data_IF_095195032303
#
_entry.id   IF_095195032303
#
_cell.length_a   1.000
_cell.length_b   1.000
_cell.length_c   1.000
_cell.angle_alpha   90.00
_cell.angle_beta   90.00
_cell.angle_gamma   90.00
#
_symmetry.space_group_name_H-M   'P 1'
#
loop_
_entity.id
_entity.type
_entity.pdbx_description
1 polymer ?
#
# COMPACT_ATOMS: atom_id res chain seq x y z
N UNK A 1 22.46 -8.11 -13.40
CA UNK A 1 22.97 -7.19 -13.78
C UNK A 1 22.34 -5.90 -12.78
N UNK A 2 22.99 -5.16 -11.64
CA UNK A 2 22.33 -3.85 -11.17
C UNK A 2 22.54 -2.59 -12.66
N UNK A 3 21.27 -2.60 -13.45
CA UNK A 3 21.49 -1.84 -13.99
C UNK A 3 20.69 -0.20 -14.12
N UNK A 4 21.64 0.88 -13.53
CA UNK A 4 20.06 2.33 -13.77
C UNK A 4 20.03 2.87 -14.68
N UNK A 5 19.10 3.53 -14.85
CA UNK A 5 17.99 4.04 -15.79
C UNK A 5 17.74 5.60 -15.62
N UNK A 6 17.76 6.65 -16.54
CA UNK A 6 16.77 7.29 -15.93
C UNK A 6 15.32 7.86 -16.72
N UNK A 7 14.77 8.47 -15.86
CA UNK A 7 13.60 8.36 -16.53
C UNK A 7 13.03 9.63 -17.05
N UNK A 8 13.67 10.94 -16.45
CA UNK A 8 13.25 12.63 -15.91
C UNK A 8 14.11 13.32 -15.35
N UNK A 9 14.01 14.32 -15.37
CA UNK A 9 15.02 14.97 -14.83
C UNK A 9 14.05 16.55 -14.70
N UNK A 10 13.70 17.12 -13.58
CA UNK A 10 12.91 18.25 -13.67
C UNK A 10 13.96 19.29 -12.82
N UNK A 11 14.08 20.40 -13.00
CA UNK A 11 15.03 21.61 -13.27
C UNK A 11 14.26 22.64 -12.06
N UNK A 12 13.49 21.87 -11.16
CA UNK A 12 12.32 22.61 -10.34
C UNK A 12 12.52 21.83 -8.71
N UNK A 13 11.92 22.83 -7.74
CA UNK A 13 11.35 21.67 -6.53
C UNK A 13 10.47 20.94 -6.96
N UNK A 14 10.75 19.78 -6.52
CA UNK A 14 9.66 18.47 -6.45
C UNK A 14 8.61 18.62 -5.42
N UNK A 15 7.22 18.03 -5.56
CA UNK A 15 6.28 17.51 -4.11
C UNK A 15 7.11 16.93 -3.57
N UNK A 16 8.20 16.27 -3.67
CA UNK A 16 9.14 15.64 -2.38
C UNK A 16 9.74 16.49 -1.30
N UNK A 17 9.95 17.80 -2.09
CA UNK A 17 11.08 18.48 -1.07
C UNK A 17 10.73 18.82 0.33
N UNK A 18 9.11 19.24 0.55
CA UNK A 18 8.91 19.18 2.08
C UNK A 18 8.95 17.97 2.81
N UNK A 19 8.32 16.82 2.19
CA UNK A 19 8.85 15.44 3.08
C UNK A 19 10.08 15.61 3.33
N UNK A 20 11.30 14.99 2.06
CA UNK A 20 12.32 14.92 2.23
C UNK A 20 13.31 16.37 3.06
N UNK A 21 12.99 17.61 3.28
CA UNK A 21 13.23 18.31 4.31
C UNK A 21 13.00 18.16 5.91
N UNK A 22 11.46 17.64 6.14
CA UNK A 22 11.17 17.08 7.30
C UNK A 22 11.83 15.88 7.69
N UNK A 23 12.16 15.14 6.76
CA UNK A 23 12.82 13.77 7.42
C UNK A 23 13.86 13.61 7.48
N UNK A 24 14.70 14.73 6.45
CA UNK A 24 16.16 15.03 6.87
C UNK A 24 16.60 15.90 7.70
N UNK A 25 15.47 16.62 8.18
CA UNK A 25 15.73 18.42 9.22
C UNK A 25 16.95 18.94 7.97
N UNK A 26 17.02 19.17 7.13
CA UNK A 26 17.51 19.99 6.52
C UNK A 26 16.44 20.92 5.39
N UNK A 27 16.61 22.06 5.71
CA UNK A 27 15.28 22.73 4.77
C UNK A 27 15.85 22.98 3.90
N UNK A 28 15.50 22.22 2.78
CA UNK A 28 16.42 22.28 1.39
C UNK A 28 16.17 23.52 0.61
N UNK A 29 14.62 24.01 1.09
CA UNK A 29 14.00 25.57 0.32
C UNK A 29 14.57 26.49 0.83
N UNK A 30 14.62 26.68 2.19
CA UNK A 30 16.12 27.60 1.97
C UNK A 30 17.01 27.67 1.56
N UNK A 31 17.89 26.37 1.75
CA UNK A 31 19.37 26.63 1.01
C UNK A 31 19.08 26.65 -0.89
N UNK A 32 17.91 26.35 -1.51
CA UNK A 32 17.75 26.44 -2.78
C UNK A 32 17.34 28.13 -3.06
N UNK A 33 16.64 28.51 -1.92
CA UNK A 33 16.21 30.44 -2.27
C UNK A 33 17.70 31.00 -1.86
N UNK A 34 18.85 30.76 -1.02
CA UNK A 34 19.89 31.37 -0.77
C UNK A 34 20.59 31.22 -1.88
N UNK A 35 21.15 29.89 -2.14
CA UNK A 35 21.79 29.77 -3.64
C UNK A 35 21.41 30.57 -4.48
N UNK A 36 19.83 30.63 -5.26
CA UNK A 36 19.00 31.41 -6.09
C UNK A 36 19.51 33.00 -6.14
N UNK A 37 19.32 33.34 -4.53
CA UNK A 37 19.74 35.22 -4.19
C UNK A 37 21.24 35.35 -3.99
N UNK A 38 22.25 34.11 -4.29
CA UNK A 38 23.59 33.79 -4.34
C UNK A 38 24.69 34.36 -2.68
N UNK A 39 23.20 34.12 -1.72
CA UNK A 39 23.53 34.19 -0.60
C UNK A 39 24.22 32.80 -0.15
N UNK A 40 25.42 32.69 1.16
CA UNK A 40 26.14 31.94 1.31
C UNK A 40 25.61 30.37 1.51
N UNK A 41 25.68 29.38 1.18
CA UNK A 41 24.88 28.33 1.28
C UNK A 41 26.00 27.54 1.90
N UNK A 42 25.63 26.49 2.82
CA UNK A 42 26.33 25.31 3.95
C UNK A 42 26.55 24.32 3.01
N UNK A 43 27.52 23.45 2.74
CA UNK A 43 27.13 22.14 2.03
C UNK A 43 26.56 21.34 3.10
N UNK A 44 25.27 20.62 3.11
CA UNK A 44 24.90 19.02 4.03
C UNK A 44 25.81 17.96 3.95
N UNK A 45 26.68 17.83 4.71
CA UNK A 45 27.74 16.86 5.07
C UNK A 45 26.88 15.65 4.75
N UNK A 46 27.74 14.42 3.60
CA UNK A 46 27.07 13.03 3.38
C UNK A 46 26.12 12.44 4.38
N UNK A 47 26.57 12.47 5.73
CA UNK A 47 26.32 11.83 6.99
C UNK A 47 25.23 12.50 7.43
N UNK A 48 23.95 13.35 6.47
CA UNK A 48 22.92 13.90 7.01
C UNK A 48 21.98 13.52 6.48
N UNK A 49 21.94 11.94 5.41
CA UNK A 49 21.33 11.28 5.15
C UNK A 49 21.33 9.86 5.95
N UNK A 50 22.11 9.56 6.60
CA UNK A 50 22.62 8.63 7.72
C UNK A 50 21.62 8.24 8.68
N UNK A 51 20.02 8.73 8.86
CA UNK A 51 19.14 8.85 9.75
C UNK A 51 18.85 7.96 10.42
N UNK A 52 19.00 7.69 11.95
CA UNK A 52 18.81 6.57 12.59
C UNK A 52 17.10 6.20 12.98
N UNK A 53 16.08 6.76 12.05
CA UNK A 53 14.96 6.68 11.53
C UNK A 53 14.36 6.56 10.25
N UNK A 54 12.90 6.11 9.85
CA UNK A 54 13.05 6.20 8.77
C UNK A 54 11.85 6.73 7.99
N UNK A 55 11.38 7.66 7.05
CA UNK A 55 10.58 8.56 6.55
C UNK A 55 9.77 7.65 5.52
N UNK A 56 8.49 7.09 5.96
CA UNK A 56 7.59 7.08 4.83
C UNK A 56 6.51 7.99 4.52
N UNK A 57 6.29 8.20 2.86
CA UNK A 57 5.73 9.01 2.32
C UNK A 57 4.10 8.41 1.21
N UNK A 58 3.09 8.32 2.14
CA UNK A 58 1.95 7.62 1.31
C UNK A 58 0.98 8.69 0.94
N UNK A 59 0.66 8.05 -0.24
CA UNK A 59 -0.44 9.15 -1.34
C UNK A 59 -1.98 8.74 -0.80
N UNK A 60 -2.38 9.76 -0.41
CA UNK A 60 -4.28 10.30 -0.38
C UNK A 60 -4.75 9.93 -1.58
N UNK A 61 -5.93 9.12 -1.58
CA UNK A 61 -6.92 8.83 -3.11
C UNK A 61 -7.73 9.54 -3.04
N UNK A 62 -8.74 10.04 -3.61
CA UNK A 62 -10.47 10.31 -3.37
C UNK A 62 -11.43 9.51 -3.98
N UNK A 63 -10.85 8.26 -4.50
CA UNK A 63 -12.14 7.30 -5.31
C UNK A 63 -13.04 6.81 -4.34
N UNK A 64 -13.41 7.35 -2.67
CA UNK A 64 -14.73 7.16 -2.51
C UNK A 64 -15.33 8.31 -2.85
N UNK A 65 -14.75 9.48 -3.17
CA UNK A 65 -15.83 10.62 -3.93
C UNK A 65 -16.31 10.24 -5.81
N UNK A 66 -15.27 9.54 -6.19
CA UNK A 66 -15.29 9.49 -7.20
C UNK A 66 -16.86 8.14 -7.92
N UNK A 67 -17.66 8.64 -8.18
CA UNK A 67 -18.20 7.38 -8.45
C UNK A 67 -18.28 6.85 -9.96
N UNK A 68 -18.03 5.63 -10.25
CA UNK A 68 -17.63 4.84 -11.39
C UNK A 68 -16.48 4.99 -11.89
N UNK A 69 -15.26 5.56 -11.16
CA UNK A 69 -14.00 5.54 -11.31
C UNK A 69 -13.59 4.24 -10.44
N UNK A 70 -12.35 3.57 -11.55
CA UNK A 70 -11.65 2.04 -11.19
C UNK A 70 -10.65 2.68 -10.11
N UNK A 71 -10.45 2.15 -9.28
CA UNK A 71 -9.40 2.43 -8.09
C UNK A 71 -8.22 1.82 -8.42
N UNK A 72 -7.89 1.99 -9.22
CA UNK A 72 -6.23 1.14 -9.93
C UNK A 72 -5.12 2.61 -10.01
N UNK A 73 -4.15 2.37 -9.64
CA UNK A 73 -2.80 3.34 -10.02
C UNK A 73 -2.07 3.05 -11.30
N UNK A 74 -2.18 4.32 -12.24
CA UNK A 74 -1.51 3.63 -13.42
C UNK A 74 -0.21 4.79 -13.65
N UNK A 75 -0.27 5.30 -14.78
CA UNK A 75 1.50 6.28 -15.01
C UNK A 75 0.85 7.25 -14.50
N UNK A 76 -0.73 7.70 -15.04
CA UNK A 76 -1.12 9.51 -14.64
C UNK A 76 -1.26 9.29 -12.73
N UNK A 77 -0.98 10.33 -12.39
CA UNK A 77 -1.31 10.20 -11.14
C UNK A 77 -2.92 10.87 -10.64
N UNK A 78 -3.42 10.25 -9.99
CA UNK A 78 -4.94 10.39 -9.55
C UNK A 78 -4.95 10.91 -8.09
N UNK A 79 -3.98 10.80 -7.03
CA UNK A 79 -3.47 11.14 -6.02
C UNK A 79 -4.17 12.30 -5.35
N UNK A 80 -4.57 13.05 -4.70
CA UNK A 80 -5.25 14.21 -4.31
C UNK A 80 -4.62 15.25 -3.37
N UNK A 81 -3.75 14.33 -2.06
CA UNK A 81 -2.96 14.83 -1.05
C UNK A 81 -1.85 13.56 -0.73
N UNK A 82 -1.20 13.85 0.49
CA UNK A 82 -0.14 12.95 0.90
C UNK A 82 -0.06 12.77 2.30
N UNK A 83 0.39 11.55 2.85
CA UNK A 83 0.91 11.74 4.54
C UNK A 83 2.36 11.32 4.47
N UNK A 84 3.34 12.07 5.28
CA UNK A 84 4.29 11.73 5.63
C UNK A 84 4.22 11.38 6.83
N UNK A 85 4.95 10.12 7.33
CA UNK A 85 4.91 9.57 8.87
C UNK A 85 6.93 9.20 9.00
N UNK A 86 7.43 9.64 10.27
CA UNK A 86 8.61 9.14 10.75
C UNK A 86 8.25 7.49 11.06
N UNK A 87 8.85 6.50 11.91
CA UNK A 87 9.02 5.78 12.01
C UNK A 87 10.44 4.97 12.78
N UNK A 88 11.01 4.58 13.93
CA UNK A 88 12.32 3.87 14.03
C UNK A 88 12.71 3.02 13.20
N UNK A 89 11.46 2.14 12.40
CA UNK A 89 11.85 0.98 11.79
C UNK A 89 10.87 1.73 9.82
N UNK A 90 11.17 1.06 9.20
CA UNK A 90 10.36 1.07 7.69
C UNK A 90 9.10 0.31 8.29
N UNK A 91 8.82 -0.56 9.20
CA UNK A 91 7.67 -1.44 9.32
C UNK A 91 6.54 -0.20 10.14
N UNK A 92 6.96 -0.22 11.09
CA UNK A 92 6.21 1.47 12.31
C UNK A 92 6.21 2.35 11.12
N UNK A 93 6.74 3.28 10.44
CA UNK A 93 6.53 4.62 9.79
C UNK A 93 5.64 3.88 8.78
N UNK A 94 5.60 2.41 7.92
CA UNK A 94 4.97 2.23 6.62
C UNK A 94 3.36 2.03 7.24
N UNK A 95 3.29 1.46 8.47
CA UNK A 95 2.10 1.25 8.92
C UNK A 95 1.22 2.52 9.72
N UNK A 96 1.87 3.42 10.18
CA UNK A 96 1.62 5.04 10.64
C UNK A 96 1.30 5.20 9.69
N UNK A 97 1.64 5.66 7.90
CA UNK A 97 1.40 6.15 6.85
C UNK A 97 -0.09 5.80 6.22
N UNK A 98 0.09 4.20 6.24
CA UNK A 98 -1.29 3.58 5.52
C UNK A 98 -2.52 3.91 6.39
N UNK A 99 -2.24 3.72 7.88
CA UNK A 99 -3.59 4.30 9.23
C UNK A 99 -3.86 6.22 8.96
N UNK A 100 -2.88 6.62 8.36
CA UNK A 100 -3.25 8.29 8.33
C UNK A 100 -3.70 8.51 6.93
N UNK A 101 -3.62 7.52 5.78
CA UNK A 101 -4.41 7.90 5.37
C UNK A 101 -5.51 6.66 4.82
N UNK A 102 -6.26 6.54 5.90
CA UNK A 102 -7.22 6.05 6.30
C UNK A 102 -7.81 4.43 5.97
N UNK A 103 -6.87 3.67 5.84
CA UNK A 103 -6.41 1.65 5.88
C UNK A 103 -6.89 1.84 7.64
N UNK A 104 -7.29 0.71 7.65
CA UNK A 104 -7.57 -0.34 8.86
C UNK A 104 -6.89 -1.48 8.79
N UNK A 105 -6.80 -1.73 10.25
CA UNK A 105 -5.94 -3.22 10.81
C UNK A 105 -7.47 -4.00 10.30
N UNK A 106 -6.75 -4.86 9.73
CA UNK A 106 -8.00 -6.02 9.65
C UNK A 106 -8.76 -6.38 10.68
N UNK A 107 -9.68 -6.82 11.28
CA UNK A 107 -9.75 -7.96 12.42
C UNK A 107 -9.83 -9.09 11.88
N UNK A 108 -10.63 -9.99 11.03
CA UNK A 108 -10.12 -11.50 10.77
C UNK A 108 -10.36 -11.77 9.25
N UNK A 109 -11.22 -11.05 8.60
CA UNK A 109 -11.20 -11.94 7.11
C UNK A 109 -10.61 -10.86 6.08
N UNK A 110 -9.98 -11.64 5.07
CA UNK A 110 -8.81 -11.12 4.40
C UNK A 110 -9.64 -11.61 2.85
N UNK A 111 -9.88 -10.92 2.12
CA UNK A 111 -10.30 -11.37 0.70
C UNK A 111 -8.88 -11.43 -0.27
N UNK A 112 -8.38 -12.17 -1.05
CA UNK A 112 -7.65 -12.34 -1.70
C UNK A 112 -7.85 -12.58 -3.72
N UNK A 113 -7.47 -11.07 -4.57
CA UNK A 113 -8.18 -11.83 -6.15
C UNK A 113 -6.48 -11.53 -6.30
N UNK A 114 -5.55 -12.57 -6.57
CA UNK A 114 -4.02 -12.11 -6.57
C UNK A 114 -3.86 -12.34 -8.06
N UNK A 115 -2.80 -11.51 -8.67
CA UNK A 115 -2.57 -11.23 -9.87
C UNK A 115 -1.74 -12.17 -10.92
N UNK A 116 -1.19 -12.37 -11.87
CA UNK A 116 -0.35 -13.85 -12.31
C UNK A 116 0.22 -14.46 -11.30
N UNK A 117 1.05 -15.75 -11.85
CA UNK A 117 1.56 -16.40 -10.75
C UNK A 117 2.95 -16.31 -10.76
N UNK A 118 3.38 -14.91 -10.85
CA UNK A 118 4.93 -14.51 -10.44
C UNK A 118 4.34 -13.73 -9.29
N UNK A 119 3.19 -12.89 -9.23
CA UNK A 119 2.61 -12.40 -7.33
C UNK A 119 2.00 -13.27 -6.64
N UNK A 120 1.45 -14.36 -7.04
CA UNK A 120 1.06 -15.53 -6.27
C UNK A 120 2.14 -16.01 -5.55
N UNK A 121 2.94 -16.25 -6.20
CA UNK A 121 4.16 -17.05 -5.41
C UNK A 121 5.15 -15.73 -4.79
N UNK A 122 5.06 -14.14 -5.50
CA UNK A 122 5.48 -13.28 -4.37
C UNK A 122 4.77 -13.05 -3.02
N UNK A 123 3.61 -13.62 -2.81
CA UNK A 123 2.70 -13.10 -1.68
C UNK A 123 2.52 -14.53 -0.84
N UNK A 124 2.93 -15.40 -1.34
CA UNK A 124 2.55 -16.70 -0.32
C UNK A 124 3.26 -16.69 1.14
N UNK A 125 4.41 -16.28 1.40
CA UNK A 125 4.79 -16.04 2.45
C UNK A 125 4.15 -15.10 3.17
N UNK A 126 3.60 -14.09 2.64
CA UNK A 126 2.57 -12.84 3.36
C UNK A 126 1.21 -13.43 3.90
N UNK A 127 0.70 -14.66 2.58
CA UNK A 127 -0.10 -15.26 3.01
C UNK A 127 -0.31 -16.40 4.44
N UNK A 128 1.19 -16.79 4.30
CA UNK A 128 1.65 -18.16 5.65
C UNK A 128 1.30 -17.19 6.66
N UNK A 129 1.64 -16.07 7.28
CA UNK A 129 2.16 -15.06 8.48
C UNK A 129 0.74 -14.93 8.78
N UNK A 130 -0.40 -14.75 7.61
CA UNK A 130 -1.66 -14.38 8.05
C UNK A 130 -2.33 -15.32 8.23
N UNK A 131 -2.10 -16.50 8.26
CA UNK A 131 -3.12 -17.65 8.49
C UNK A 131 -2.13 -18.22 10.07
N UNK A 132 -1.23 -17.81 10.43
CA UNK A 132 -0.50 -17.75 10.99
C UNK A 132 -0.81 -17.22 12.16
N UNK A 133 -1.07 -15.52 11.97
CA UNK A 133 -1.86 -14.44 13.09
C UNK A 133 -3.62 -15.12 13.55
N UNK A 134 -3.83 -16.08 12.45
CA UNK A 134 -5.29 -16.59 12.83
C UNK A 134 -6.48 -15.83 12.32
N UNK A 135 -5.82 -14.91 10.84
CA UNK A 135 -6.75 -14.46 10.01
C UNK A 135 -7.56 -15.58 9.08
N UNK A 136 -8.56 -15.69 8.80
CA UNK A 136 -9.25 -16.41 7.61
C UNK A 136 -8.87 -15.66 6.61
N UNK A 137 -8.72 -16.82 5.32
CA UNK A 137 -8.33 -16.29 4.01
C UNK A 137 -9.39 -16.69 3.29
N UNK A 138 -9.92 -15.36 2.17
CA UNK A 138 -11.18 -16.03 1.01
C UNK A 138 -10.25 -15.25 -0.42
N UNK A 139 -10.67 -16.25 -1.57
CA UNK A 139 -10.48 -15.61 -2.40
C UNK A 139 -11.12 -16.16 -3.82
N UNK A 140 -10.96 -15.80 -4.91
CA UNK A 140 -11.01 -16.28 -6.16
C UNK A 140 -10.63 -17.56 -6.25
N UNK A 141 -11.66 -18.87 -7.44
CA UNK A 141 -11.20 -20.45 -7.54
C UNK A 141 -9.20 -20.41 -7.61
N UNK A 142 -8.64 -19.52 -8.67
CA UNK A 142 -7.52 -19.14 -8.96
C UNK A 142 -6.43 -18.83 -7.79
N UNK A 143 -6.95 -18.23 -7.08
CA UNK A 143 -6.03 -17.84 -6.18
C UNK A 143 -5.76 -19.07 -5.05
N UNK A 144 -7.17 -19.24 -4.55
CA UNK A 144 -7.37 -20.82 -3.27
C UNK A 144 -6.70 -21.61 -3.80
N UNK A 145 -7.31 -22.01 -5.29
CA UNK A 145 -6.38 -23.36 -5.96
C UNK A 145 -4.66 -23.29 -5.88
N UNK A 146 -4.17 -22.08 -6.00
CA UNK A 146 -2.90 -21.83 -6.04
C UNK A 146 -2.35 -21.97 -4.12
N UNK A 147 -2.87 -20.98 -3.81
CA UNK A 147 -2.93 -21.11 -1.67
C UNK A 147 -2.56 -23.08 -1.67
N UNK A 148 -3.74 -23.59 -1.56
CA UNK A 148 -4.03 -24.90 -1.25
C UNK A 148 -3.16 -25.55 -1.90
N UNK A 149 -2.71 -25.73 -2.80
CA UNK A 149 -1.41 -26.50 -3.57
C UNK A 149 -0.09 -26.47 -2.88
N UNK A 150 0.10 -24.95 -1.90
CA UNK A 150 1.43 -24.79 -1.42
C UNK A 150 0.78 -24.84 0.41
N UNK A 151 0.10 -25.53 0.67
CA UNK A 151 -0.20 -25.79 1.79
C UNK A 151 -1.03 -24.50 3.07
N UNK A 152 -1.42 -23.61 2.25
CA UNK A 152 -2.35 -22.11 3.00
C UNK A 152 -3.72 -22.14 3.09
N UNK A 153 -4.33 -22.48 3.96
CA UNK A 153 -5.75 -22.67 3.45
C UNK A 153 -6.22 -21.38 3.34
N UNK A 154 -7.32 -21.75 2.19
CA UNK A 154 -8.27 -20.38 1.87
C UNK A 154 -9.78 -21.13 1.77
N UNK A 155 -10.35 -20.14 1.27
CA UNK A 155 -12.12 -20.54 1.05
C UNK A 155 -12.42 -19.92 -0.12
N UNK A 156 -12.82 -20.78 -1.24
CA UNK A 156 -13.03 -20.71 -2.20
C UNK A 156 -14.62 -19.46 -2.37
N UNK A 157 -14.44 -18.49 -3.53
CA UNK A 157 -15.29 -17.91 -3.85
C UNK A 157 -15.87 -17.41 -5.22
N UNK A 158 -17.09 -17.34 -5.77
CA UNK A 158 -17.83 -17.03 -6.80
C UNK A 158 -17.51 -15.64 -7.24
N UNK A 159 -16.92 -15.42 -8.67
CA UNK A 159 -16.94 -13.98 -9.10
C UNK A 159 -18.66 -13.39 -9.26
N UNK A 160 -18.08 -11.92 -8.95
CA UNK A 160 -19.35 -10.79 -8.71
C UNK A 160 -20.33 -11.47 -9.69
N UNK A 161 -20.07 -11.36 -11.03
CA UNK A 161 -20.89 -11.57 -12.63
C UNK A 161 -21.20 -13.22 -12.38
N UNK A 162 -21.16 -14.06 -11.42
CA UNK A 162 -21.57 -15.72 -11.10
C UNK A 162 -22.44 -15.35 -10.37
N UNK A 163 -23.99 -15.93 -10.66
CA UNK A 163 -25.48 -15.99 -9.98
C UNK A 163 -25.44 -16.66 -8.85
N UNK A 164 -23.87 -17.40 -8.00
CA UNK A 164 -24.05 -18.30 -7.76
C UNK A 164 -23.17 -17.99 -6.26
N UNK A 165 -23.87 -18.44 -4.98
CA UNK A 165 -23.31 -18.40 -3.48
C UNK A 165 -22.37 -19.47 -3.13
N UNK A 166 -21.42 -19.06 -2.24
CA UNK A 166 -20.87 -17.75 -1.69
C UNK A 166 -20.52 -16.75 -2.59
N UNK A 167 -20.93 -15.94 -2.54
CA UNK A 167 -20.10 -14.99 -3.87
C UNK A 167 -19.33 -13.66 -2.90
N UNK A 168 -18.36 -13.40 -4.05
CA UNK A 168 -17.49 -12.21 -3.59
C UNK A 168 -18.30 -10.74 -3.13
N UNK A 169 -19.15 -10.61 -4.44
CA UNK A 169 -19.91 -9.08 -3.98
C UNK A 169 -20.35 -9.07 -2.67
N UNK A 170 -21.31 -10.78 -2.62
CA UNK A 170 -22.13 -10.60 -1.57
C UNK A 170 -21.22 -10.49 0.16
N UNK A 171 -20.28 -10.91 -0.19
CA UNK A 171 -19.15 -11.28 0.99
C UNK A 171 -18.95 -9.49 1.21
N UNK A 172 -18.52 -8.92 0.08
CA UNK A 172 -17.96 -7.15 0.27
C UNK A 172 -19.52 -6.37 1.13
N UNK A 173 -20.33 -6.59 0.08
CA UNK A 173 -21.92 -5.21 0.83
C UNK A 173 -22.41 -6.00 1.95
N UNK A 174 -22.05 -7.34 2.90
CA UNK A 174 -22.53 -7.52 3.59
C UNK A 174 -21.26 -7.20 5.18
N UNK A 175 -20.02 -6.71 4.35
CA UNK A 175 -18.79 -6.42 5.67
C UNK A 175 -18.48 -7.88 6.09
N UNK A 176 -18.77 -8.89 5.37
CA UNK A 176 -18.06 -10.11 5.95
C UNK A 176 -16.67 -10.10 5.88
N UNK A 177 -16.26 -9.21 4.62
CA UNK A 177 -14.21 -8.93 4.70
C UNK A 177 -14.07 -8.22 5.38
N UNK A 178 -13.19 -8.28 6.18
CA UNK A 178 -12.29 -6.67 6.48
C UNK A 178 -11.41 -5.90 5.64
N UNK A 179 -10.40 -6.58 4.88
CA UNK A 179 -9.60 -6.34 3.87
C UNK A 179 -9.49 -7.01 2.24
N UNK A 180 -9.45 -6.17 1.30
CA UNK A 180 -9.49 -7.04 -0.04
C UNK A 180 -7.89 -6.52 -0.46
N UNK A 181 -7.73 -7.39 -1.26
CA UNK A 181 -6.15 -7.36 -2.12
C UNK A 181 -6.53 -8.04 -3.54
N UNK A 182 -6.74 -6.60 -4.37
CA UNK A 182 -7.15 -7.04 -5.81
C UNK A 182 -6.16 -6.38 -6.92
N UNK A 183 -5.06 -7.20 -7.30
CA UNK A 183 -3.90 -7.32 -7.74
C UNK A 183 -4.49 -7.31 -9.68
N UNK A 184 -4.55 -6.27 -10.46
CA UNK A 184 -4.85 -6.23 -11.69
C UNK A 184 -4.35 -6.71 -12.35
N UNK A 185 -4.89 -7.66 -13.35
CA UNK A 185 -4.29 -8.90 -14.76
C UNK A 185 -4.81 -8.39 -15.95
N UNK A 186 -3.69 -7.81 -16.97
CA UNK A 186 -4.14 -8.21 -18.48
C UNK A 186 -4.63 -9.39 -18.91
N UNK A 187 -6.08 -9.88 -18.55
CA UNK A 187 -6.68 -10.84 -19.20
C UNK A 187 -7.91 -10.31 -19.63
N UNK A 188 -9.19 -11.51 -20.37
CA UNK A 188 -10.09 -11.72 -20.35
C UNK A 188 -11.03 -10.54 -20.01
N UNK A 189 -11.70 -9.86 -20.73
CA UNK A 189 -12.85 -8.42 -20.65
C UNK A 189 -13.88 -9.14 -19.47
N UNK A 190 -14.40 -10.22 -18.94
CA UNK A 190 -14.94 -10.88 -18.54
C UNK A 190 -14.48 -10.70 -17.01
N UNK A 191 -13.14 -10.90 -16.78
CA UNK A 191 -12.11 -10.84 -15.55
C UNK A 191 -12.62 -9.41 -15.18
N UNK A 192 -11.61 -9.01 -15.93
CA UNK A 192 -11.61 -7.28 -15.69
C UNK A 192 -12.89 -6.73 -15.31
N UNK A 193 -13.95 -6.53 -15.79
CA UNK A 193 -15.23 -6.65 -15.18
C UNK A 193 -15.07 -7.17 -13.90
N UNK A 194 -14.73 -7.94 -13.48
CA UNK A 194 -14.82 -8.93 -12.16
C UNK A 194 -14.39 -8.23 -11.44
N UNK A 195 -12.94 -8.19 -11.69
CA UNK A 195 -11.98 -7.19 -10.81
C UNK A 195 -12.26 -5.66 -10.85
N UNK A 196 -13.01 -4.76 -11.79
CA UNK A 196 -13.73 -3.53 -11.65
C UNK A 196 -14.52 -3.30 -10.14
N UNK A 197 -15.74 -4.78 -10.49
CA UNK A 197 -16.72 -4.61 -9.16
C UNK A 197 -15.82 -5.26 -8.34
N UNK A 198 -15.08 -5.83 -8.01
CA UNK A 198 -14.46 -6.16 -6.48
C UNK A 198 -13.90 -4.47 -6.05
N UNK A 199 -13.10 -4.04 -7.15
CA UNK A 199 -12.45 -2.56 -6.28
C UNK A 199 -13.40 -1.56 -5.72
N UNK A 200 -14.41 -1.44 -6.96
CA UNK A 200 -15.73 -0.59 -6.54
C UNK A 200 -16.29 -1.01 -5.58
N UNK A 201 -16.58 -2.34 -5.18
CA UNK A 201 -17.30 -2.62 -4.27
C UNK A 201 -16.89 -2.37 -2.98
N UNK A 202 -15.42 -2.46 -2.87
CA UNK A 202 -14.58 -2.24 -1.19
C UNK A 202 -14.09 -0.99 -1.38
N UNK A 203 -14.21 0.02 -2.12
CA UNK A 203 -14.39 1.31 -1.92
C UNK A 203 -15.52 1.69 -1.27
N UNK A 204 -16.56 1.46 -2.08
CA UNK A 204 -17.76 2.22 -1.92
C UNK A 204 -18.34 1.65 -0.64
N UNK A 205 -18.01 0.23 0.14
CA UNK A 205 -18.26 -0.24 1.05
C UNK A 205 -17.72 0.17 2.58
N UNK A 206 -16.21 0.95 2.52
CA UNK A 206 -14.91 1.61 3.27
C UNK A 206 -13.79 0.18 3.67
N UNK A 207 -14.01 -0.64 2.51
CA UNK A 207 -12.93 -1.91 3.04
C UNK A 207 -11.43 -1.69 2.27
N UNK A 208 -10.81 -1.56 3.38
CA UNK A 208 -9.55 -1.13 2.32
C UNK A 208 -8.95 -2.00 1.57
N UNK A 209 -8.58 -1.84 0.46
CA UNK A 209 -7.96 -2.02 -0.90
C UNK A 209 -6.92 -1.61 -1.28
N UNK A 210 -5.99 -2.76 -1.55
CA UNK A 210 -4.44 -3.25 -2.17
C UNK A 210 -4.87 -3.10 -3.62
N UNK A 211 -4.04 -2.83 -4.47
CA UNK A 211 -3.67 -2.79 -6.03
C UNK A 211 -2.63 -3.09 -6.27
N UNK A 212 -2.11 -3.58 -5.32
CA UNK A 212 0.03 -3.60 -6.04
C UNK A 212 0.31 -4.51 -4.77
N UNK A 213 0.94 -5.54 -4.98
CA UNK A 213 1.59 -6.78 -4.36
C UNK A 213 2.50 -6.25 -3.13
N UNK A 214 3.69 -5.48 -3.79
CA UNK A 214 4.27 -4.98 -2.72
C UNK A 214 4.14 -4.22 -1.43
N UNK A 215 3.17 -3.52 -1.68
CA UNK A 215 2.38 -2.37 -0.97
C UNK A 215 1.56 -3.56 0.18
N UNK A 216 1.07 -4.51 -0.42
CA UNK A 216 0.12 -5.37 0.07
C UNK A 216 1.21 -6.81 1.03
N UNK A 217 2.39 -6.76 0.79
CA UNK A 217 3.23 -7.56 1.47
C UNK A 217 3.66 -6.49 2.44
N UNK A 218 3.96 -5.51 2.46
CA UNK A 218 4.97 -4.61 3.17
C UNK A 218 3.80 -4.28 4.41
N UNK A 219 2.38 -4.25 4.09
CA UNK A 219 1.56 -4.03 5.21
C UNK A 219 1.13 -5.10 5.50
N UNK A 220 1.43 -6.47 5.32
CA UNK A 220 1.44 -7.59 6.24
C UNK A 220 2.40 -7.67 7.42
N UNK A 221 3.89 -7.68 7.08
CA UNK A 221 5.01 -7.46 7.52
C UNK A 221 4.75 -6.49 8.70
N UNK A 222 4.42 -5.16 8.42
CA UNK A 222 4.11 -3.92 9.27
C UNK A 222 2.99 -4.63 10.33
N UNK A 223 2.14 -5.65 9.90
CA UNK A 223 0.98 -5.92 11.16
C UNK A 223 1.28 -6.78 12.04
N UNK A 224 2.33 -8.03 11.54
CA UNK A 224 3.38 -8.53 12.72
C UNK A 224 3.95 -7.86 13.20
N UNK A 225 5.24 -6.69 13.12
CA UNK A 225 5.84 -6.24 13.64
C UNK A 225 5.10 -5.62 14.80
N UNK A 226 3.96 -4.81 14.58
CA UNK A 226 2.87 -4.21 15.37
C UNK A 226 2.90 -5.28 16.83
N UNK A 227 2.41 -6.54 16.06
CA UNK A 227 2.33 -7.29 17.07
C UNK A 227 3.39 -7.83 18.01
N UNK A 228 4.60 -7.66 17.83
CA UNK A 228 5.33 -8.21 18.48
C UNK A 228 6.30 -6.56 19.00
N UNK A 229 6.20 -5.06 18.93
CA UNK A 229 6.64 -4.48 19.08
C UNK A 229 5.84 -3.18 19.61
N UNK A 230 4.85 -2.92 19.00
CA UNK A 230 3.37 -2.13 18.97
C UNK A 230 4.17 -0.91 18.10
N UNK A 231 3.39 0.05 17.69
CA UNK A 231 3.50 1.63 17.65
C UNK A 231 4.11 2.53 18.47
N UNK A 232 5.16 2.84 17.86
CA UNK A 232 5.65 3.74 18.99
C UNK A 232 5.27 5.35 18.13
N UNK A 233 4.83 6.33 19.43
CA UNK A 233 4.63 7.73 18.78
C UNK A 233 5.59 8.90 19.52
N UNK A 234 6.30 9.15 19.31
CA UNK A 234 7.11 10.53 19.12
C UNK A 234 7.58 11.36 18.60
N UNK A 235 7.05 13.00 18.93
CA UNK A 235 6.88 13.94 18.78
C UNK A 235 8.26 14.37 17.71
N UNK A 236 8.24 14.67 16.49
CA UNK A 236 8.91 15.24 15.43
C UNK A 236 10.43 15.58 15.99
N UNK A 237 10.29 16.56 17.54
CA UNK A 237 11.67 17.24 17.37
C UNK A 237 12.95 16.28 18.17
N UNK A 238 12.19 14.70 18.53
CA UNK A 238 12.44 13.62 19.14
C UNK A 238 13.21 12.64 18.48
N UNK A 239 13.14 13.04 17.24
CA UNK A 239 14.03 12.49 15.85
C UNK A 239 15.35 13.29 15.55
N UNK A 240 16.40 12.69 16.38
CA UNK A 240 17.37 13.70 16.36
C UNK A 240 18.55 12.81 16.04
#
# INVERSE_FOLDING_TARGET
RNRVRVIECNLRASRSFPFCSKVSRVNMIEMATRAILDEPVQKTPASALDLEWVGVKAAQFSFSRLHGADPVTGVEMASTGEVGCIGTDLDDAFLKAMLSVGYRIPKKRILLSTGPIEDKVDFLDSARKLVEMGYELFGSRGTVKFLESNGVKATALNWPLESKEPNIATMIKSRAVDMVINIPKNNRQTELRNDYLIRRLAVDFDIPLFTNIKVARQFIDSLVYKEEKGLEIKAWEEYR
#
